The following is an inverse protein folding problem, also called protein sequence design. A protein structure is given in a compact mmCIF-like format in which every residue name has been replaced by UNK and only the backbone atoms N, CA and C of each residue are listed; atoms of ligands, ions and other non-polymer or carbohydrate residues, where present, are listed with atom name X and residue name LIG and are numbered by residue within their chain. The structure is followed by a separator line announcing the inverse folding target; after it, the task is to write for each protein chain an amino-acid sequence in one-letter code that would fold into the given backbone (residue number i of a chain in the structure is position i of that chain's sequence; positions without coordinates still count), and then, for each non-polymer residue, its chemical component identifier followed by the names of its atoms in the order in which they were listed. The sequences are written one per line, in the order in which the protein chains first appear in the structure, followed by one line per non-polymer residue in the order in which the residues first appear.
data_IF_302344732098
#
_entry.id   IF_302344732098
#
_cell.length_a   1.000
_cell.length_b   1.000
_cell.length_c   1.000
_cell.angle_alpha   90.00
_cell.angle_beta   90.00
_cell.angle_gamma   90.00
#
_symmetry.space_group_name_H-M   'P 1'
#
loop_
_entity.id
_entity.type
_entity.pdbx_description
1 polymer ?
#
# COMPACT_ATOMS: atom_id res chain seq x y z
N UNK A 1 73.54 60.48 31.10
CA UNK A 1 72.57 60.85 30.76
C UNK A 1 72.38 60.61 29.38
N UNK A 2 73.74 60.95 28.33
CA UNK A 2 73.42 61.02 26.72
C UNK A 2 73.72 59.65 26.63
N UNK A 3 74.08 58.45 27.17
CA UNK A 3 73.70 57.15 26.86
C UNK A 3 72.59 56.56 26.99
N UNK A 4 71.73 56.99 28.12
CA UNK A 4 70.70 56.26 28.64
C UNK A 4 70.15 56.99 27.36
N UNK A 5 69.76 57.85 27.11
CA UNK A 5 68.90 58.96 26.00
C UNK A 5 69.25 57.94 24.60
N UNK A 6 70.36 57.51 24.14
CA UNK A 6 70.92 56.69 22.91
C UNK A 6 70.23 55.49 23.20
N UNK A 7 70.10 54.65 24.20
CA UNK A 7 69.76 53.10 24.53
C UNK A 7 68.24 53.76 24.46
N UNK A 8 67.66 54.62 25.16
CA UNK A 8 66.40 54.29 24.69
C UNK A 8 65.64 54.85 23.39
N UNK A 9 66.39 55.62 22.45
CA UNK A 9 66.17 56.17 21.22
C UNK A 9 66.54 54.29 20.36
N UNK A 10 67.58 53.98 20.67
CA UNK A 10 67.50 52.35 19.66
C UNK A 10 66.32 51.43 20.53
N UNK A 11 66.41 51.52 21.20
CA UNK A 11 65.35 50.09 21.70
C UNK A 11 63.86 50.85 20.90
N UNK A 12 63.48 52.19 20.49
CA UNK A 12 62.03 52.63 20.44
C UNK A 12 62.57 52.49 18.84
N UNK A 13 63.48 52.42 18.28
CA UNK A 13 63.84 52.48 17.14
C UNK A 13 63.45 50.61 16.33
N UNK A 14 63.85 50.01 17.84
CA UNK A 14 63.78 48.06 17.32
C UNK A 14 62.67 47.59 17.52
N UNK A 15 61.60 48.61 18.84
CA UNK A 15 60.51 48.34 18.30
C UNK A 15 59.66 48.74 17.34
N UNK A 16 60.06 49.82 17.05
CA UNK A 16 59.05 50.30 15.44
C UNK A 16 59.48 49.54 14.02
N UNK A 17 60.49 49.18 14.62
CA UNK A 17 60.64 47.93 13.24
C UNK A 17 60.28 46.74 14.03
N UNK A 18 60.23 46.26 14.44
CA UNK A 18 59.30 45.10 14.78
C UNK A 18 57.64 45.00 14.89
N UNK A 19 57.31 46.16 15.36
CA UNK A 19 55.87 46.78 15.08
C UNK A 19 56.03 46.43 13.46
N UNK A 20 56.63 47.16 12.24
CA UNK A 20 56.22 47.66 11.04
C UNK A 20 56.65 46.34 10.67
N UNK A 21 57.25 45.36 11.03
CA UNK A 21 57.27 43.64 10.38
C UNK A 21 55.91 42.85 10.46
N UNK A 22 55.54 42.99 11.97
CA UNK A 22 54.27 42.29 12.64
C UNK A 22 53.63 42.82 11.25
N UNK A 23 53.15 44.07 11.20
CA UNK A 23 51.92 44.75 10.47
C UNK A 23 52.46 44.28 9.00
N UNK A 24 53.13 44.47 8.28
CA UNK A 24 53.90 43.96 7.05
C UNK A 24 53.24 42.41 6.57
N UNK A 25 53.73 41.44 8.04
CA UNK A 25 53.30 40.02 7.69
C UNK A 25 52.04 40.26 7.90
N UNK A 26 51.01 40.53 9.12
CA UNK A 26 49.63 41.09 8.75
C UNK A 26 48.84 41.24 7.72
N UNK A 27 49.84 42.19 6.29
CA UNK A 27 49.09 42.89 5.82
C UNK A 27 49.16 41.74 4.47
N UNK A 28 49.88 41.25 4.43
CA UNK A 28 50.59 40.01 3.58
C UNK A 28 49.76 38.29 3.89
N UNK A 29 48.91 38.58 4.56
CA UNK A 29 48.02 37.03 4.68
C UNK A 29 47.22 36.96 4.32
N UNK A 30 46.42 36.21 3.26
CA UNK A 30 45.33 36.02 2.60
C UNK A 30 44.87 35.02 2.91
N UNK A 31 43.57 34.86 4.12
CA UNK A 31 42.73 33.36 3.81
C UNK A 31 41.16 33.54 3.49
N UNK A 32 41.10 33.09 2.99
CA UNK A 32 39.61 32.91 2.06
C UNK A 32 39.32 31.67 1.75
N UNK A 33 37.75 31.55 1.37
CA UNK A 33 37.09 29.97 1.03
C UNK A 33 37.65 30.32 -0.63
N UNK A 34 37.26 29.00 -1.34
CA UNK A 34 37.45 29.35 -2.52
C UNK A 34 35.70 28.57 -2.48
N UNK A 35 35.52 28.76 -3.91
CA UNK A 35 33.57 28.64 -4.15
C UNK A 35 33.05 29.49 -2.94
N UNK A 36 31.18 29.30 -2.80
CA UNK A 36 30.89 29.81 -2.13
C UNK A 36 31.07 29.74 -0.51
N UNK A 37 30.60 30.94 0.07
CA UNK A 37 30.48 30.56 1.89
C UNK A 37 29.19 30.66 1.99
N UNK A 38 27.94 29.93 1.28
CA UNK A 38 26.82 29.46 1.43
C UNK A 38 26.05 28.08 0.47
N UNK A 39 25.84 27.11 1.22
CA UNK A 39 25.46 26.33 0.13
C UNK A 39 24.62 25.61 0.76
N UNK A 40 23.35 24.65 -0.25
CA UNK A 40 22.57 23.97 -0.71
C UNK A 40 22.29 22.77 -0.53
N UNK A 41 22.26 21.93 -0.28
CA UNK A 41 22.23 20.19 -0.18
C UNK A 41 21.41 19.75 0.29
N UNK A 42 20.89 18.57 -0.68
CA UNK A 42 19.86 18.29 -0.49
C UNK A 42 19.91 17.01 0.61
N UNK A 43 18.64 16.41 1.19
CA UNK A 43 19.02 15.14 1.96
C UNK A 43 19.60 13.90 1.71
N UNK A 44 20.84 13.47 2.55
CA UNK A 44 21.70 12.70 1.87
C UNK A 44 23.02 12.88 0.79
N UNK A 45 22.66 14.24 0.29
CA UNK A 45 23.90 14.82 -0.81
C UNK A 45 24.94 14.19 0.04
N UNK A 46 26.39 14.35 -0.83
CA UNK A 46 27.43 14.02 -0.29
C UNK A 46 27.83 15.47 -0.48
N UNK A 47 28.47 15.98 0.46
CA UNK A 47 29.54 17.40 0.14
C UNK A 47 30.60 17.21 -0.49
N UNK A 48 30.91 18.30 -1.15
CA UNK A 48 32.16 18.22 -1.71
C UNK A 48 32.57 19.88 -1.13
N UNK A 49 34.14 19.75 -0.49
CA UNK A 49 34.42 20.13 0.10
C UNK A 49 35.90 20.97 -0.88
N UNK A 50 35.35 22.44 -1.37
CA UNK A 50 35.60 23.51 -2.52
C UNK A 50 36.90 23.85 -2.18
N UNK A 51 37.73 23.69 -0.36
CA UNK A 51 38.56 24.49 0.04
C UNK A 51 38.93 25.69 0.29
N UNK A 52 39.92 26.21 0.32
CA UNK A 52 40.51 27.28 1.15
C UNK A 52 41.55 27.82 0.46
N UNK A 53 41.99 28.88 0.26
CA UNK A 53 43.54 29.79 -0.11
C UNK A 53 44.03 30.13 1.62
N UNK A 54 44.97 30.03 1.88
CA UNK A 54 45.72 29.76 3.61
C UNK A 54 47.05 30.12 2.69
N UNK A 55 47.80 31.90 2.56
CA UNK A 55 49.15 32.17 1.71
C UNK A 55 49.29 32.97 2.91
N UNK A 56 51.00 33.40 3.16
CA UNK A 56 52.17 34.60 3.19
C UNK A 56 53.03 34.90 2.32
N UNK A 57 52.66 35.91 1.53
CA UNK A 57 53.80 36.72 0.53
C UNK A 57 53.52 35.28 -0.47
N UNK A 58 52.64 34.68 -0.74
CA UNK A 58 52.20 33.82 -2.04
C UNK A 58 52.97 32.15 -1.38
N UNK A 59 53.67 32.47 -0.11
CA UNK A 59 53.89 30.69 0.56
C UNK A 59 52.58 30.31 1.29
N UNK A 60 52.60 29.41 1.10
CA UNK A 60 51.38 27.95 1.13
C UNK A 60 51.47 28.02 2.76
N UNK A 61 50.36 28.14 3.48
CA UNK A 61 50.78 27.95 4.90
C UNK A 61 49.51 27.25 5.33
N UNK A 62 48.38 26.92 4.36
CA UNK A 62 47.28 26.12 4.51
C UNK A 62 47.10 25.02 5.87
N UNK A 63 48.75 24.11 5.76
CA UNK A 63 48.60 23.17 6.85
C UNK A 63 49.24 23.59 8.09
N UNK A 64 48.63 25.07 8.50
CA UNK A 64 48.51 25.28 9.86
C UNK A 64 46.72 25.71 9.67
N UNK A 65 46.02 25.69 8.76
CA UNK A 65 44.68 25.82 9.04
C UNK A 65 43.73 24.29 9.92
N UNK A 66 43.25 24.77 11.05
CA UNK A 66 42.44 23.92 11.04
C UNK A 66 41.21 23.81 11.23
N UNK A 67 40.49 22.91 10.63
CA UNK A 67 38.82 22.85 10.16
C UNK A 67 37.84 22.25 11.45
N UNK A 68 37.07 22.40 11.72
CA UNK A 68 35.85 22.09 12.66
C UNK A 68 34.61 21.52 11.98
N UNK A 69 34.09 20.48 11.09
CA UNK A 69 33.13 20.10 10.44
C UNK A 69 31.91 19.09 11.37
N UNK A 70 31.03 20.04 11.49
CA UNK A 70 29.87 19.13 12.50
C UNK A 70 28.42 18.99 11.56
N UNK A 71 29.15 19.00 10.42
CA UNK A 71 27.74 18.54 8.92
C UNK A 71 27.59 17.32 8.91
N UNK A 72 25.68 17.17 8.79
CA UNK A 72 25.29 15.79 8.98
C UNK A 72 24.27 16.24 7.88
N UNK A 73 24.81 15.17 6.82
CA UNK A 73 23.88 15.80 5.39
C UNK A 73 22.45 14.62 5.75
N UNK A 74 22.37 13.53 6.78
CA UNK A 74 21.49 12.67 7.25
C UNK A 74 19.77 13.36 8.25
N UNK A 75 20.11 14.80 8.20
CA UNK A 75 19.61 15.54 9.15
C UNK A 75 19.16 17.23 8.15
N UNK A 76 17.99 17.38 8.34
CA UNK A 76 17.70 18.83 7.92
C UNK A 76 18.19 19.52 8.61
N UNK A 77 18.80 20.67 8.22
CA UNK A 77 19.46 21.85 9.18
C UNK A 77 20.76 22.52 8.46
N UNK A 78 20.85 23.97 9.63
CA UNK A 78 21.72 24.41 9.38
C UNK A 78 23.23 24.35 10.03
N UNK A 79 24.43 23.66 8.96
CA UNK A 79 25.61 23.64 9.26
C UNK A 79 26.70 24.82 9.29
N UNK A 80 27.60 24.38 9.84
CA UNK A 80 28.55 25.22 9.56
C UNK A 80 30.29 24.45 9.93
N UNK A 81 30.98 24.80 8.69
CA UNK A 81 32.42 24.38 8.20
C UNK A 81 33.31 25.92 8.70
N UNK A 82 33.79 25.42 10.03
CA UNK A 82 34.68 26.48 10.33
C UNK A 82 36.15 26.32 10.08
N UNK A 83 37.06 27.31 9.49
CA UNK A 83 38.02 27.10 9.02
C UNK A 83 39.30 28.15 10.39
N UNK A 84 39.94 28.12 10.86
CA UNK A 84 40.27 28.21 11.84
C UNK A 84 42.34 28.40 11.64
N UNK A 85 42.76 29.45 11.02
CA UNK A 85 44.58 30.19 11.21
C UNK A 85 44.79 30.71 12.23
N UNK A 86 46.36 30.16 12.62
CA UNK A 86 46.71 31.22 13.47
C UNK A 86 47.69 31.38 13.00
N UNK A 87 47.87 32.72 12.88
CA UNK A 87 49.72 33.15 12.61
C UNK A 87 50.18 33.92 13.20
N UNK A 88 51.19 33.91 14.03
CA UNK A 88 51.67 34.96 14.91
C UNK A 88 50.54 34.57 16.24
N UNK A 89 50.56 35.76 16.83
CA UNK A 89 49.30 36.34 17.78
C UNK A 89 48.07 36.41 17.08
N UNK A 90 47.58 36.38 15.77
CA UNK A 90 46.39 36.45 15.08
C UNK A 90 46.01 35.17 14.76
N UNK A 91 44.45 35.46 15.23
CA UNK A 91 43.39 34.38 14.67
C UNK A 91 42.65 34.42 13.35
N UNK A 92 42.74 34.02 13.02
CA UNK A 92 41.85 34.49 11.62
C UNK A 92 40.58 33.38 10.87
N UNK A 93 39.30 33.48 11.04
CA UNK A 93 38.38 32.88 10.84
C UNK A 93 37.72 33.07 9.91
N UNK A 94 36.97 31.74 8.92
CA UNK A 94 36.45 31.85 7.68
C UNK A 94 34.85 30.93 8.64
N UNK A 95 34.18 30.42 7.98
CA UNK A 95 32.54 30.23 7.89
C UNK A 95 32.03 29.86 6.41
N UNK A 96 31.73 28.70 6.15
CA UNK A 96 30.79 28.16 5.29
C UNK A 96 29.89 27.76 5.90
N UNK A 97 28.50 28.04 5.16
CA UNK A 97 27.33 27.96 5.94
C UNK A 97 26.71 27.00 4.99
N UNK A 98 26.38 25.63 5.16
CA UNK A 98 25.71 24.06 4.50
C UNK A 98 23.95 24.72 5.35
N UNK A 99 23.46 24.56 3.98
CA UNK A 99 22.10 24.11 4.65
C UNK A 99 21.69 22.97 3.98
N UNK A 100 21.31 22.28 4.77
CA UNK A 100 20.63 20.55 4.53
C UNK A 100 19.13 20.90 4.56
N UNK A 101 18.52 20.34 3.29
CA UNK A 101 17.19 20.40 3.26
C UNK A 101 16.36 19.46 2.52
N UNK A 102 15.44 19.41 2.59
CA UNK A 102 14.38 18.28 2.28
C UNK A 102 13.86 18.92 0.87
N UNK A 103 14.26 18.67 -0.34
CA UNK A 103 12.86 18.77 -1.08
C UNK A 103 11.94 17.82 -2.28
N UNK A 104 12.09 16.86 -1.07
CA UNK A 104 11.37 15.21 -1.36
C UNK A 104 9.72 15.52 -1.05
N UNK A 105 8.64 15.75 -1.82
CA UNK A 105 7.37 15.55 -1.27
C UNK A 105 6.78 14.20 -0.81
N UNK A 106 6.19 14.26 0.22
CA UNK A 106 5.88 12.31 0.52
C UNK A 106 5.21 11.83 -0.49
N UNK A 107 5.04 10.96 -0.51
CA UNK A 107 4.17 9.51 -1.45
C UNK A 107 2.94 9.82 -0.43
N UNK A 108 1.97 9.77 -1.57
CA UNK A 108 0.53 9.40 -0.99
C UNK A 108 -0.09 8.10 -1.65
N UNK A 109 -0.41 7.39 -0.87
CA UNK A 109 -1.22 6.45 -1.72
C UNK A 109 -2.23 5.96 -1.61
N UNK A 110 -3.64 5.96 -2.35
CA UNK A 110 -4.85 5.50 -1.72
C UNK A 110 -4.99 3.68 -1.01
N UNK A 111 -5.64 3.85 0.16
CA UNK A 111 -5.93 2.34 0.06
C UNK A 111 -7.46 2.08 -0.58
N UNK A 112 -7.30 1.15 -1.14
CA UNK A 112 -7.97 0.44 -2.40
C UNK A 112 -8.14 0.92 -3.74
N UNK A 113 -8.96 0.77 -4.08
CA UNK A 113 -9.58 1.77 -5.25
C UNK A 113 -9.43 2.88 -5.55
N UNK A 114 -8.94 3.68 -6.69
CA UNK A 114 -8.99 4.71 -7.62
C UNK A 114 -10.55 5.61 -7.79
N UNK A 115 -10.96 4.47 -8.43
CA UNK A 115 -12.80 4.96 -9.37
C UNK A 115 -13.52 4.12 -8.22
N UNK A 116 -14.38 4.27 -7.71
CA UNK A 116 -15.50 3.35 -6.60
C UNK A 116 -17.12 4.24 -7.53
N UNK A 117 -17.30 3.05 -8.12
CA UNK A 117 -18.94 3.13 -8.21
C UNK A 117 -19.74 2.74 -6.89
N UNK A 118 -20.96 4.09 -6.68
CA UNK A 118 -22.10 3.79 -5.93
C UNK A 118 -23.68 4.24 -6.63
N UNK A 119 -24.31 3.94 -5.93
CA UNK A 119 -25.60 4.30 -6.04
C UNK A 119 -26.37 5.07 -5.12
N UNK A 120 -26.86 6.74 -5.77
CA UNK A 120 -27.77 7.20 -5.22
C UNK A 120 -28.52 6.56 -3.62
N UNK A 121 -27.77 7.18 -2.29
CA UNK A 121 -28.48 6.84 -1.60
C UNK A 121 -27.60 5.76 -0.83
N UNK A 122 -26.77 4.97 -1.32
CA UNK A 122 -25.60 4.03 -1.00
C UNK A 122 -25.03 4.66 0.31
N UNK A 123 -24.55 3.87 1.81
CA UNK A 123 -23.75 4.36 2.28
C UNK A 123 -22.14 4.52 1.94
N UNK A 124 -21.25 5.29 1.72
CA UNK A 124 -20.14 5.33 1.52
C UNK A 124 -19.22 4.96 2.15
N UNK A 125 -18.02 4.18 2.34
CA UNK A 125 -17.38 3.77 3.22
C UNK A 125 -16.07 4.13 2.91
N UNK A 126 -15.29 5.30 3.11
CA UNK A 126 -13.35 5.26 3.00
C UNK A 126 -12.98 5.07 3.57
N UNK A 127 -12.15 4.22 2.26
CA UNK A 127 -10.95 3.60 2.81
C UNK A 127 -9.30 4.05 3.27
N UNK A 128 -9.77 5.18 2.88
CA UNK A 128 -8.14 5.84 3.73
C UNK A 128 -7.26 6.26 2.16
N UNK A 129 -6.28 6.97 3.14
CA UNK A 129 -4.67 7.20 2.19
C UNK A 129 -3.66 6.60 3.02
N UNK A 130 -2.60 6.36 2.79
CA UNK A 130 -1.26 6.43 3.52
C UNK A 130 -0.25 7.32 3.09
N UNK A 131 0.70 8.51 3.74
CA UNK A 131 1.54 8.94 3.29
C UNK A 131 2.71 8.54 4.28
N UNK A 132 3.58 8.25 3.21
CA UNK A 132 5.42 8.04 3.62
C UNK A 132 6.66 9.23 3.23
N UNK A 133 6.95 10.03 3.81
CA UNK A 133 8.11 10.73 3.74
C UNK A 133 9.56 9.95 3.98
N UNK A 134 10.80 10.92 3.01
CA UNK A 134 12.18 10.36 3.01
C UNK A 134 12.41 10.47 4.48
N UNK A 135 12.05 11.80 4.98
CA UNK A 135 12.51 12.12 6.12
C UNK A 135 11.92 11.72 7.20
N UNK A 136 10.23 12.20 7.55
CA UNK A 136 9.54 12.42 8.21
C UNK A 136 8.69 11.04 8.74
N UNK A 137 8.93 10.21 7.83
CA UNK A 137 8.69 8.60 7.79
C UNK A 137 7.27 8.59 7.44
N UNK A 138 6.42 8.15 8.61
CA UNK A 138 5.17 7.80 8.29
C UNK A 138 4.39 9.12 8.54
N UNK A 139 3.59 9.40 7.67
CA UNK A 139 3.17 11.20 8.36
C UNK A 139 1.44 10.79 7.53
N UNK A 140 1.27 9.56 7.69
CA UNK A 140 -0.29 9.16 7.31
C UNK A 140 -1.64 9.99 8.40
N UNK A 141 -0.89 10.68 9.55
CA UNK A 141 -1.64 11.44 10.91
C UNK A 141 -2.51 12.68 10.00
N UNK A 142 -1.14 12.93 9.33
CA UNK A 142 -0.94 14.27 8.82
C UNK A 142 -1.98 14.40 7.52
N UNK A 143 -2.67 13.52 6.85
CA UNK A 143 -3.45 13.50 5.66
C UNK A 143 -4.64 14.62 5.71
N UNK A 144 -4.92 15.41 5.50
CA UNK A 144 -5.68 16.53 4.80
C UNK A 144 -6.69 16.09 3.78
N UNK A 145 -8.30 15.62 4.16
CA UNK A 145 -9.06 14.83 3.22
C UNK A 145 -10.12 16.26 3.14
N UNK A 146 -10.17 16.87 1.71
CA UNK A 146 -10.92 16.95 0.92
C UNK A 146 -11.77 16.42 0.45
N UNK A 147 -13.50 16.72 0.32
CA UNK A 147 -14.58 15.56 -0.09
C UNK A 147 -15.63 16.38 -0.69
N UNK A 148 -15.68 16.41 -2.05
CA UNK A 148 -17.09 17.04 -2.45
C UNK A 148 -18.40 16.24 -2.60
N UNK A 149 -17.69 14.92 -2.05
CA UNK A 149 -19.33 13.86 -2.11
C UNK A 149 -20.76 13.98 -1.48
N UNK A 150 -21.48 13.67 -2.52
CA UNK A 150 -23.21 13.71 -2.25
C UNK A 150 -23.71 12.67 -2.45
N UNK A 151 -23.63 11.40 -1.72
CA UNK A 151 -24.08 10.28 -2.42
C UNK A 151 -25.88 10.12 -2.34
N UNK A 152 -26.01 11.44 -2.67
CA UNK A 152 -27.76 11.43 -2.85
C UNK A 152 -28.02 12.07 -3.71
N UNK A 153 -27.11 12.66 -4.64
CA UNK A 153 -27.21 12.84 -5.81
C UNK A 153 -26.41 12.06 -6.86
N UNK A 154 -26.83 11.82 -8.06
CA UNK A 154 -26.06 11.59 -9.32
C UNK A 154 -24.91 12.49 -9.81
N UNK A 155 -23.86 11.76 -9.94
CA UNK A 155 -22.59 13.16 -10.02
C UNK A 155 -21.25 12.14 -10.01
N UNK A 156 -20.10 12.79 -10.72
CA UNK A 156 -18.70 12.37 -10.67
C UNK A 156 -18.15 13.21 -9.22
N UNK A 157 -17.77 12.74 -8.46
CA UNK A 157 -17.50 13.37 -7.21
C UNK A 157 -15.90 12.73 -6.73
N UNK A 158 -14.98 14.02 -5.75
CA UNK A 158 -13.67 13.60 -5.81
C UNK A 158 -13.57 13.86 -4.08
N UNK A 159 -12.42 12.77 -4.04
CA UNK A 159 -11.91 12.90 -2.28
C UNK A 159 -10.16 12.93 -2.49
N UNK A 160 -9.78 13.93 -2.35
CA UNK A 160 -8.66 14.12 -2.29
C UNK A 160 -8.13 14.26 -1.10
N UNK A 161 -6.57 13.49 -1.07
CA UNK A 161 -6.02 13.17 0.05
C UNK A 161 -5.36 14.32 -0.26
N UNK A 162 -4.48 15.00 0.62
CA UNK A 162 -3.06 16.17 0.69
C UNK A 162 -2.12 15.52 2.25
N UNK A 163 -0.76 15.27 1.73
CA UNK A 163 0.26 15.46 2.97
C UNK A 163 1.12 16.28 2.90
N UNK A 164 1.39 16.96 3.83
CA UNK A 164 2.79 18.00 3.85
C UNK A 164 3.44 17.21 4.83
N UNK A 165 5.10 17.54 4.79
CA UNK A 165 5.91 16.88 5.46
C UNK A 165 6.23 18.29 6.36
N UNK A 166 7.31 18.00 7.24
CA UNK A 166 7.62 19.21 7.59
C UNK A 166 8.84 20.44 7.17
N UNK A 167 8.79 19.83 6.16
CA UNK A 167 10.27 21.04 5.05
C UNK A 167 9.22 21.48 4.23
N UNK A 168 7.98 21.74 4.32
CA UNK A 168 6.61 22.12 3.11
C UNK A 168 6.50 21.41 2.11
N UNK A 169 6.94 20.62 1.71
CA UNK A 169 6.71 19.87 0.47
C UNK A 169 5.45 18.97 0.35
N UNK A 170 4.28 19.12 -0.29
CA UNK A 170 3.15 18.50 -0.47
C UNK A 170 2.93 17.66 -1.71
N UNK A 171 1.73 16.88 -1.82
CA UNK A 171 1.87 16.27 -2.37
C UNK A 171 0.61 15.64 -2.19
N UNK A 172 -0.41 14.96 -3.40
CA UNK A 172 -1.75 14.93 -3.40
C UNK A 172 -2.19 13.50 -4.19
N UNK A 173 -3.08 12.94 -3.96
CA UNK A 173 -4.20 12.28 -5.07
C UNK A 173 -5.33 11.98 -4.17
N UNK A 174 -6.30 11.60 -5.50
CA UNK A 174 -7.66 12.01 -5.61
C UNK A 174 -8.16 10.00 -6.26
N UNK A 175 -9.15 10.25 -5.57
CA UNK A 175 -10.22 9.23 -5.45
C UNK A 175 -11.27 9.77 -6.15
N UNK A 176 -11.79 9.09 -7.55
CA UNK A 176 -13.22 8.89 -7.78
C UNK A 176 -14.45 8.71 -7.13
N UNK A 177 -15.43 9.00 -7.30
CA UNK A 177 -16.79 8.14 -6.46
C UNK A 177 -17.80 8.42 -7.34
N UNK A 178 -18.26 7.92 -8.50
CA UNK A 178 -19.17 7.94 -9.11
C UNK A 178 -20.79 7.62 -8.77
N UNK A 179 -21.01 8.45 -8.53
CA UNK A 179 -22.75 7.91 -7.81
C UNK A 179 -23.80 7.73 -8.90
N UNK A 180 -24.35 6.68 -9.20
CA UNK A 180 -25.45 6.73 -10.36
C UNK A 180 -26.64 6.42 -9.93
N UNK A 181 -27.59 6.94 -10.37
CA UNK A 181 -29.26 6.81 -9.90
C UNK A 181 -29.12 5.00 -10.39
N UNK A 182 -29.95 4.57 -9.98
CA UNK A 182 -30.48 3.07 -10.07
C UNK A 182 -31.20 3.09 -11.15
N UNK A 183 -32.13 4.19 -11.57
CA UNK A 183 -32.76 4.35 -12.85
C UNK A 183 -31.96 4.26 -14.34
N UNK A 184 -30.69 4.15 -14.15
CA UNK A 184 -29.72 4.24 -15.59
C UNK A 184 -29.19 2.51 -15.55
N UNK A 185 -28.85 2.08 -15.04
CA UNK A 185 -28.70 1.38 -15.24
C UNK A 185 -29.83 0.08 -16.32
N UNK A 186 -29.80 0.13 -17.30
CA UNK A 186 -31.17 0.06 -18.17
C UNK A 186 -32.38 -0.82 -17.60
N UNK A 187 -33.03 -0.21 -17.90
CA UNK A 187 -34.33 -0.88 -17.29
C UNK A 187 -34.67 -2.64 -18.35
N UNK A 188 -33.65 -3.16 -18.36
CA UNK A 188 -33.67 -4.30 -18.93
C UNK A 188 -33.27 -5.77 -18.02
N UNK A 189 -34.04 -6.04 -16.84
CA UNK A 189 -33.44 -7.43 -16.60
C UNK A 189 -33.35 -7.90 -14.94
N UNK A 190 -33.14 -6.43 -13.89
CA UNK A 190 -32.53 -6.48 -12.70
C UNK A 190 -34.09 -7.20 -12.05
N UNK A 191 -35.22 -7.03 -12.19
CA UNK A 191 -36.24 -7.02 -11.70
C UNK A 191 -36.56 -8.59 -12.40
N UNK A 192 -36.64 -8.97 -13.60
CA UNK A 192 -36.94 -9.58 -14.12
C UNK A 192 -36.08 -11.14 -14.13
N UNK A 193 -35.34 -10.61 -13.46
CA UNK A 193 -34.26 -11.78 -12.68
C UNK A 193 -34.34 -12.21 -11.12
N UNK A 194 -34.29 -11.00 -10.66
CA UNK A 194 -34.59 -11.51 -9.34
C UNK A 194 -35.91 -12.20 -9.21
N UNK A 195 -37.05 -11.85 -10.25
CA UNK A 195 -38.14 -12.48 -10.29
C UNK A 195 -37.71 -13.72 -10.94
N UNK A 196 -37.20 -14.32 -11.65
CA UNK A 196 -36.74 -15.60 -12.53
C UNK A 196 -35.95 -16.48 -11.12
N UNK A 197 -34.81 -16.15 -10.44
CA UNK A 197 -34.29 -17.00 -9.49
C UNK A 197 -34.86 -17.07 -8.35
N UNK A 198 -35.26 -15.66 -7.97
CA UNK A 198 -36.42 -15.78 -6.70
C UNK A 198 -37.52 -16.91 -6.71
N UNK A 199 -38.49 -16.51 -7.89
CA UNK A 199 -39.27 -18.05 -8.46
C UNK A 199 -38.79 -18.99 -8.51
N UNK A 200 -37.65 -19.21 -9.27
CA UNK A 200 -37.04 -21.33 -9.06
C UNK A 200 -36.78 -21.35 -7.62
N UNK A 201 -36.58 -20.47 -6.96
CA UNK A 201 -35.50 -20.97 -5.35
C UNK A 201 -36.91 -20.95 -4.65
N UNK A 202 -38.17 -20.26 -4.30
CA UNK A 202 -39.57 -20.53 -4.08
C UNK A 202 -40.28 -21.52 -4.55
N UNK A 203 -40.27 -21.99 -5.94
CA UNK A 203 -40.85 -23.12 -6.76
C UNK A 203 -40.67 -24.17 -5.83
N UNK A 204 -39.35 -24.64 -5.99
CA UNK A 204 -38.60 -25.43 -5.26
C UNK A 204 -38.15 -25.72 -3.87
N UNK A 205 -38.74 -24.90 -2.92
CA UNK A 205 -38.32 -24.47 -1.89
C UNK A 205 -36.78 -24.58 -1.41
N UNK A 206 -36.15 -23.87 -1.72
CA UNK A 206 -34.15 -24.16 -1.75
C UNK A 206 -34.70 -23.54 -0.34
N UNK A 207 -33.60 -23.95 0.55
CA UNK A 207 -32.39 -22.97 1.28
C UNK A 207 -31.54 -22.38 0.98
N UNK A 208 -31.31 -21.43 -0.25
CA UNK A 208 -30.08 -20.99 -0.80
C UNK A 208 -29.74 -19.51 -0.60
N UNK A 209 -28.54 -19.35 -0.26
CA UNK A 209 -28.28 -17.84 -0.88
C UNK A 209 -27.66 -17.72 -2.21
N UNK A 210 -27.55 -16.25 -2.98
CA UNK A 210 -26.85 -16.50 -4.27
C UNK A 210 -26.31 -15.09 -4.81
N UNK A 211 -24.93 -15.40 -5.11
CA UNK A 211 -24.26 -14.04 -5.47
C UNK A 211 -23.48 -14.21 -7.19
N UNK A 212 -24.13 -13.05 -7.16
CA UNK A 212 -23.00 -12.87 -8.79
C UNK A 212 -22.35 -11.73 -8.96
N UNK A 213 -21.33 -11.44 -9.17
CA UNK A 213 -20.63 -10.34 -9.40
C UNK A 213 -19.54 -10.29 -10.25
N UNK A 214 -19.87 -9.31 -11.68
CA UNK A 214 -19.19 -9.29 -13.20
C UNK A 214 -17.85 -8.35 -12.51
N UNK A 215 -16.48 -8.84 -13.00
CA UNK A 215 -15.05 -8.51 -12.42
C UNK A 215 -14.60 -7.28 -13.28
N UNK A 216 -15.34 -6.84 -14.00
CA UNK A 216 -15.24 -5.92 -15.16
C UNK A 216 -16.25 -4.86 -14.76
N UNK A 217 -17.12 -5.09 -15.29
CA UNK A 217 -18.47 -4.17 -15.02
C UNK A 217 -19.22 -3.99 -13.31
N UNK A 218 -18.49 -4.71 -12.92
CA UNK A 218 -19.32 -4.24 -11.39
C UNK A 218 -20.18 -4.62 -10.77
N UNK A 219 -21.49 -5.24 -12.28
CA UNK A 219 -22.34 -5.51 -12.03
C UNK A 219 -22.46 -6.83 -10.62
N UNK A 220 -23.83 -6.58 -10.34
CA UNK A 220 -23.96 -7.36 -8.96
C UNK A 220 -25.36 -8.13 -8.78
N UNK A 221 -25.67 -9.60 -8.49
CA UNK A 221 -26.95 -9.93 -8.25
C UNK A 221 -26.34 -10.64 -6.87
N UNK A 222 -27.32 -10.36 -5.33
CA UNK A 222 -27.34 -10.61 -4.14
C UNK A 222 -28.75 -11.26 -3.90
N UNK A 223 -28.84 -12.51 -3.74
CA UNK A 223 -29.81 -12.59 -3.03
C UNK A 223 -29.49 -13.39 -1.29
N UNK A 224 -30.23 -13.27 -0.45
CA UNK A 224 -29.76 -13.18 0.93
C UNK A 224 -28.37 -13.39 1.63
N UNK A 225 -27.41 -12.29 0.76
CA UNK A 225 -26.27 -12.52 1.16
C UNK A 225 -25.34 -12.11 2.02
N UNK A 226 -26.59 -12.14 3.47
CA UNK A 226 -26.03 -11.73 4.58
C UNK A 226 -26.01 -12.92 5.41
N UNK A 227 -27.20 -14.22 4.73
CA UNK A 227 -27.50 -15.36 5.53
C UNK A 227 -26.19 -16.14 6.07
N UNK A 228 -26.14 -16.70 7.56
CA UNK A 228 -25.06 -16.97 7.56
C UNK A 228 -24.90 -18.88 7.14
N UNK A 229 -23.98 -19.40 6.91
CA UNK A 229 -23.75 -20.78 6.51
C UNK A 229 -22.61 -21.54 7.30
N UNK A 230 -22.36 -22.46 7.66
CA UNK A 230 -21.11 -23.09 7.92
C UNK A 230 -20.10 -23.21 6.89
N UNK A 231 -18.80 -22.50 6.96
CA UNK A 231 -18.28 -22.81 5.65
C UNK A 231 -17.48 -23.33 5.21
N UNK A 232 -17.55 -24.90 5.90
CA UNK A 232 -16.72 -26.16 5.41
C UNK A 232 -15.59 -25.97 4.97
N UNK A 233 -15.39 -26.70 3.58
CA UNK A 233 -13.86 -26.23 2.87
C UNK A 233 -13.90 -24.99 1.75
N UNK A 234 -14.66 -24.35 2.09
CA UNK A 234 -14.37 -23.11 1.53
C UNK A 234 -13.52 -21.97 2.05
N UNK A 235 -13.51 -22.21 3.50
CA UNK A 235 -12.41 -21.47 4.15
C UNK A 235 -10.51 -21.83 3.34
N UNK A 236 -10.58 -22.90 3.02
CA UNK A 236 -9.23 -23.00 2.22
C UNK A 236 -8.92 -22.25 0.82
N UNK A 237 -9.80 -21.25 0.59
CA UNK A 237 -9.38 -20.93 -0.88
C UNK A 237 -8.91 -19.27 0.06
N UNK A 238 -9.14 -19.51 1.50
CA UNK A 238 -8.27 -18.18 2.57
C UNK A 238 -7.27 -18.52 2.89
N UNK A 239 -6.36 -19.82 3.31
CA UNK A 239 -5.12 -20.26 3.05
C UNK A 239 -4.43 -20.22 1.79
N UNK A 240 -5.02 -20.56 0.58
CA UNK A 240 -4.14 -19.90 -0.34
C UNK A 240 -4.14 -18.56 -0.82
N UNK A 241 -5.04 -17.53 -0.49
CA UNK A 241 -4.61 -16.06 -0.55
C UNK A 241 -4.17 -15.65 0.32
N UNK A 242 -3.93 -16.04 1.63
CA UNK A 242 -3.05 -15.30 3.09
C UNK A 242 -1.56 -15.87 2.34
N UNK A 243 -1.24 -16.91 1.88
CA UNK A 243 0.15 -17.21 1.67
C UNK A 243 0.93 -16.60 0.49
N UNK A 244 0.12 -16.39 -0.75
CA UNK A 244 0.51 -15.62 -1.96
C UNK A 244 0.58 -14.59 -2.04
N UNK A 245 -0.77 -13.58 -1.36
CA UNK A 245 -0.20 -12.30 -0.85
C UNK A 245 0.55 -12.46 -0.06
N UNK A 246 1.02 -12.69 1.42
CA UNK A 246 2.00 -12.26 2.15
C UNK A 246 3.32 -13.02 1.42
N UNK A 247 3.77 -13.31 0.13
CA UNK A 247 5.11 -13.93 -0.37
C UNK A 247 5.26 -15.08 0.43
N UNK A 248 4.45 -15.97 1.86
CA UNK A 248 5.02 -16.79 2.26
C UNK A 248 5.42 -18.54 1.27
N UNK A 249 4.98 -18.60 0.01
CA UNK A 249 5.51 -19.53 -0.53
C UNK A 249 6.71 -20.42 -0.64
N UNK A 250 6.23 -21.51 -0.71
CA UNK A 250 7.97 -22.46 -0.81
C UNK A 250 7.35 -23.53 -1.13
N UNK A 251 8.20 -24.62 -1.13
CA UNK A 251 7.71 -26.04 -2.08
C UNK A 251 6.81 -26.41 -1.29
N UNK A 252 7.34 -26.65 0.34
CA UNK A 252 5.86 -27.27 1.07
C UNK A 252 4.74 -26.49 1.18
N UNK A 253 4.65 -25.38 1.44
CA UNK A 253 3.52 -24.18 1.27
C UNK A 253 2.83 -24.80 0.26
N UNK A 254 3.19 -24.87 -0.83
CA UNK A 254 3.08 -24.92 -2.20
C UNK A 254 2.07 -26.04 -2.62
N UNK A 255 2.73 -27.31 -2.00
CA UNK A 255 2.55 -28.61 -2.28
C UNK A 255 0.86 -29.04 -1.56
N UNK A 256 0.98 -28.54 0.07
CA UNK A 256 -0.08 -28.42 0.74
C UNK A 256 -1.44 -27.75 0.48
N UNK A 257 -1.29 -26.36 -0.33
CA UNK A 257 -1.72 -25.21 -0.85
C UNK A 257 -2.70 -25.56 -1.96
N UNK A 258 -2.00 -26.54 -2.76
CA UNK A 258 -2.21 -27.50 -4.14
C UNK A 258 -3.34 -28.78 -3.45
N UNK A 259 -2.85 -29.63 -2.86
CA UNK A 259 -4.31 -30.65 -1.84
C UNK A 259 -5.27 -30.01 -1.67
N UNK A 260 -5.21 -29.23 -0.49
CA UNK A 260 -5.94 -28.36 0.04
C UNK A 260 -7.39 -27.72 -0.79
N UNK A 261 -6.73 -27.00 -2.16
CA UNK A 261 -7.58 -26.86 -3.29
C UNK A 261 -7.94 -27.66 -4.08
N UNK A 262 -7.16 -28.56 -4.92
CA UNK A 262 -7.38 -29.68 -6.01
C UNK A 262 -8.39 -30.66 -5.36
N UNK A 263 -8.08 -31.05 -4.30
CA UNK A 263 -9.46 -32.51 -4.00
C UNK A 263 -9.11 -32.17 -2.14
N UNK A 264 -9.83 -30.79 -1.75
CA UNK A 264 -10.17 -30.71 -0.69
C UNK A 264 -9.62 -31.45 0.60
N UNK A 265 -8.33 -31.62 0.62
CA UNK A 265 -7.26 -32.18 2.02
C UNK A 265 -7.52 -31.58 2.73
N UNK A 266 -7.93 -32.01 4.03
CA UNK A 266 -8.40 -31.79 5.44
C UNK A 266 -7.08 -31.46 6.35
N UNK A 267 -6.27 -32.40 6.17
CA UNK A 267 -5.14 -32.15 6.30
C UNK A 267 -3.66 -30.80 6.06
N UNK A 268 -3.90 -30.74 4.70
CA UNK A 268 -3.18 -30.28 4.11
C UNK A 268 -3.60 -28.54 4.67
N UNK A 269 -5.20 -28.66 5.19
CA UNK A 269 -5.56 -27.22 5.45
C UNK A 269 -5.64 -27.45 6.76
N UNK A 270 -5.41 -27.79 7.69
CA UNK A 270 -5.05 -27.88 9.47
C UNK A 270 -3.20 -27.89 8.99
N UNK A 271 -2.73 -28.13 8.10
CA UNK A 271 -1.24 -28.16 8.76
C UNK A 271 -0.75 -26.32 7.92
N UNK A 272 -1.37 -25.72 6.89
CA UNK A 272 -1.98 -24.38 6.35
C UNK A 272 -2.18 -23.85 7.76
N UNK A 273 -3.16 -24.11 8.22
CA UNK A 273 -3.85 -23.23 9.64
C UNK A 273 -2.51 -23.34 10.80
N UNK A 274 -2.32 -24.12 10.67
CA UNK A 274 -1.43 -23.91 11.79
C UNK A 274 0.40 -23.52 11.79
N UNK A 275 0.82 -23.49 10.47
CA UNK A 275 1.58 -22.32 9.84
C UNK A 275 1.60 -20.80 9.98
N UNK A 276 0.21 -21.13 9.76
CA UNK A 276 -0.43 -19.08 9.39
C UNK A 276 -0.18 -18.78 10.85
N UNK A 277 -1.21 -19.73 11.78
CA UNK A 277 -1.38 -19.06 12.88
C UNK A 277 -3.33 -18.81 12.39
N UNK A 278 -4.04 -19.90 13.58
CA UNK A 278 -5.95 -19.08 13.17
C UNK A 278 -6.13 -17.72 13.20
N UNK A 279 -5.42 -16.94 14.13
CA UNK A 279 -5.98 -15.68 14.16
C UNK A 279 -5.28 -14.95 13.41
N UNK A 280 -4.23 -15.03 12.57
CA UNK A 280 -3.47 -14.48 11.21
C UNK A 280 -4.74 -14.05 10.53
N UNK A 281 -4.64 -16.03 9.96
CA UNK A 281 -5.89 -16.07 8.90
C UNK A 281 -7.34 -15.52 9.11
N UNK A 282 -8.37 -15.59 10.47
CA UNK A 282 -9.29 -14.66 11.07
C UNK A 282 -8.96 -13.28 11.13
N UNK A 283 -7.88 -12.69 10.60
CA UNK A 283 -7.46 -10.82 11.00
C UNK A 283 -7.68 -10.93 9.46
N UNK A 284 -6.60 -11.39 9.03
CA UNK A 284 -6.42 -11.21 7.73
C UNK A 284 -7.90 -11.24 6.49
N UNK A 285 -8.70 -12.57 7.12
CA UNK A 285 -9.84 -12.10 6.29
C UNK A 285 -10.95 -11.04 6.70
N UNK A 286 -10.58 -10.67 7.80
CA UNK A 286 -11.27 -10.01 8.54
C UNK A 286 -10.88 -8.26 7.88
N UNK A 287 -9.58 -8.11 7.89
CA UNK A 287 -9.06 -6.95 6.94
C UNK A 287 -9.62 -6.63 5.83
N UNK A 288 -9.78 -8.17 4.78
CA UNK A 288 -10.39 -7.88 3.82
C UNK A 288 -11.59 -7.85 3.57
N UNK A 289 -12.75 -7.37 4.35
CA UNK A 289 -13.71 -7.34 4.44
C UNK A 289 -15.04 -8.43 5.01
N UNK A 290 -14.33 -9.71 4.92
CA UNK A 290 -15.07 -10.82 5.05
C UNK A 290 -15.25 -10.94 6.89
N UNK A 291 -16.35 -10.44 7.26
CA UNK A 291 -16.69 -10.22 8.43
C UNK A 291 -17.03 -11.69 9.49
N UNK A 292 -16.96 -12.76 8.79
CA UNK A 292 -17.65 -13.99 9.34
C UNK A 292 -16.45 -15.20 9.14
N UNK A 293 -15.05 -14.55 8.62
CA UNK A 293 -14.02 -15.33 8.92
C UNK A 293 -13.45 -15.95 10.16
N UNK A 294 -13.92 -17.19 9.71
CA UNK A 294 -13.25 -18.12 11.44
C UNK A 294 -13.82 -17.72 12.47
N UNK A 295 -15.21 -17.29 12.44
CA UNK A 295 -16.55 -17.10 13.24
C UNK A 295 -16.59 -18.28 13.60
N UNK A 296 -15.95 -18.80 15.30
CA UNK A 296 -16.56 -19.96 16.17
C UNK A 296 -15.35 -20.56 16.39
N UNK A 297 -15.64 -22.24 16.95
CA UNK A 297 -14.05 -22.44 17.35
C UNK A 297 -13.15 -23.38 16.80
N UNK A 298 -14.09 -23.94 15.37
CA UNK A 298 -13.29 -24.72 14.15
C UNK A 298 -12.67 -24.10 13.63
N UNK A 299 -11.54 -24.43 12.67
CA UNK A 299 -11.00 -24.03 11.49
C UNK A 299 -11.79 -24.21 10.61
N UNK A 300 -12.64 -24.22 10.47
CA UNK A 300 -13.80 -24.40 8.89
C UNK A 300 -14.67 -22.73 9.06
N UNK A 301 -15.36 -22.54 10.06
CA UNK A 301 -15.84 -21.65 10.22
C UNK A 301 -17.21 -21.35 9.88
N UNK A 302 -17.82 -20.06 9.63
CA UNK A 302 -19.07 -19.63 8.59
C UNK A 302 -18.81 -18.50 8.00
N UNK A 303 -19.47 -18.80 6.68
CA UNK A 303 -19.79 -17.52 5.55
C UNK A 303 -20.80 -17.24 5.28
N UNK A 304 -20.79 -16.07 4.26
CA UNK A 304 -22.05 -14.94 3.22
C UNK A 304 -21.95 -15.58 2.15
N UNK A 305 -22.48 -14.93 1.41
CA UNK A 305 -22.17 -14.51 0.18
C UNK A 305 -20.74 -13.40 0.04
N UNK A 306 -21.16 -12.57 0.71
CA UNK A 306 -20.61 -11.24 1.10
C UNK A 306 -19.02 -11.82 1.70
N UNK A 307 -18.38 -12.43 2.45
CA UNK A 307 -17.58 -12.90 2.47
C UNK A 307 -16.58 -13.53 1.46
N UNK A 308 -17.79 -14.75 0.31
CA UNK A 308 -17.18 -15.42 -0.61
C UNK A 308 -16.88 -14.50 -1.74
N UNK A 309 -17.43 -13.61 -2.00
CA UNK A 309 -17.21 -12.40 -2.75
C UNK A 309 -15.91 -11.82 -2.56
N UNK A 310 -15.68 -11.13 -1.61
CA UNK A 310 -14.55 -10.90 -1.03
C UNK A 310 -13.29 -11.63 -1.36
N UNK A 311 -13.18 -13.24 -1.04
CA UNK A 311 -12.06 -13.81 -0.81
C UNK A 311 -11.98 -14.24 -2.54
N UNK A 312 -12.94 -14.09 -3.36
CA UNK A 312 -13.18 -14.41 -4.75
C UNK A 312 -12.52 -13.22 -5.58
N UNK A 313 -12.88 -11.72 -5.30
CA UNK A 313 -12.21 -11.03 -5.81
C UNK A 313 -10.42 -10.88 -5.47
N UNK A 314 -9.73 -10.91 -4.19
CA UNK A 314 -9.16 -11.23 -4.05
C UNK A 314 -7.88 -12.45 -4.48
N UNK A 315 -8.68 -13.34 -4.44
CA UNK A 315 -8.29 -14.98 -5.35
C UNK A 315 -7.82 -14.17 -7.13
N UNK A 316 -8.90 -13.73 -7.84
CA UNK A 316 -8.56 -13.12 -9.15
C UNK A 316 -8.08 -11.94 -9.38
N UNK A 317 -7.48 -11.06 -8.75
CA UNK A 317 -6.17 -10.05 -8.40
C UNK A 317 -4.98 -10.84 -8.31
N UNK A 318 -4.38 -11.91 -7.58
CA UNK A 318 -3.57 -12.79 -7.33
C UNK A 318 -3.56 -13.33 -8.37
N UNK A 319 -4.18 -14.24 -8.92
CA UNK A 319 -4.36 -15.20 -9.97
C UNK A 319 -3.92 -14.42 -11.37
N UNK A 320 -4.67 -13.41 -11.45
CA UNK A 320 -4.35 -12.84 -12.89
C UNK A 320 -2.47 -13.18 -13.31
N UNK A 321 -1.56 -12.89 -12.35
CA UNK A 321 -0.36 -13.17 -12.42
C UNK A 321 0.35 -14.53 -12.33
N UNK A 322 -0.41 -15.18 -11.57
CA UNK A 322 0.00 -16.54 -11.24
C UNK A 322 -1.07 -17.87 -11.56
N UNK A 323 -0.36 -18.51 -13.05
CA UNK A 323 -0.95 -19.30 -13.73
C UNK A 323 -0.79 -20.64 -12.98
N UNK A 324 0.17 -20.57 -12.39
CA UNK A 324 0.36 -22.07 -11.03
C UNK A 324 -0.90 -21.96 -9.75
N UNK A 325 -0.73 -21.06 -9.15
CA UNK A 325 -2.45 -21.03 -8.66
C UNK A 325 -3.61 -20.96 -9.23
N UNK A 326 -3.58 -20.46 -10.33
CA UNK A 326 -5.38 -20.59 -11.19
C UNK A 326 -5.37 -21.97 -11.25
N UNK A 327 -4.57 -22.79 -11.91
CA UNK A 327 -4.52 -24.06 -12.30
C UNK A 327 -5.22 -24.87 -11.06
N UNK A 328 -4.61 -24.74 -9.64
CA UNK A 328 -5.28 -25.48 -8.45
C UNK A 328 -6.49 -25.13 -8.70
N UNK A 329 -6.99 -24.23 -8.80
CA UNK A 329 -8.41 -24.08 -8.86
C UNK A 329 -9.57 -24.37 -9.95
N UNK A 330 -8.71 -24.98 -11.05
CA UNK A 330 -9.52 -25.20 -12.21
C UNK A 330 -9.41 -26.84 -12.17
N UNK A 331 -10.37 -27.44 -11.81
CA UNK A 331 -10.19 -29.00 -11.41
C UNK A 331 -11.89 -29.89 -11.37
N UNK A 332 -11.75 -30.70 -11.25
CA UNK A 332 -13.57 -31.77 -11.75
C UNK A 332 -13.97 -31.95 -10.03
N UNK A 333 -12.78 -32.22 -9.33
CA UNK A 333 -13.22 -32.75 -7.91
C UNK A 333 -14.22 -31.74 -7.45
N UNK A 334 -15.42 -32.31 -7.00
CA UNK A 334 -16.63 -31.58 -6.53
C UNK A 334 -17.22 -30.07 -7.51
N UNK A 335 -16.73 -29.89 -8.74
CA UNK A 335 -16.92 -29.18 -9.48
C UNK A 335 -18.49 -28.82 -10.10
N UNK A 336 -19.48 -28.31 -9.18
CA UNK A 336 -20.59 -27.97 -9.79
C UNK A 336 -21.09 -26.96 -9.98
N UNK A 337 -20.28 -26.01 -10.36
CA UNK A 337 -20.70 -25.05 -11.41
C UNK A 337 -20.49 -25.27 -12.73
N UNK A 338 -20.85 -26.45 -12.90
CA UNK A 338 -20.63 -26.56 -14.78
C UNK A 338 -21.19 -25.62 -15.57
N UNK A 339 -20.98 -24.90 -16.29
CA UNK A 339 -21.48 -23.57 -17.09
C UNK A 339 -21.19 -23.97 -18.65
N UNK A 340 -21.77 -24.49 -19.02
CA UNK A 340 -21.55 -24.56 -20.42
C UNK A 340 -20.26 -25.76 -20.34
N UNK A 341 -19.06 -24.80 -21.63
CA UNK A 341 -17.94 -25.54 -21.90
C UNK A 341 -17.08 -24.74 -21.35
N UNK A 342 -17.25 -23.35 -20.21
CA UNK A 342 -16.47 -22.67 -19.33
C UNK A 342 -15.42 -22.84 -18.45
N UNK A 343 -14.06 -22.56 -18.52
CA UNK A 343 -13.42 -23.29 -17.36
C UNK A 343 -14.03 -22.34 -15.85
N UNK A 344 -13.94 -22.92 -14.94
CA UNK A 344 -14.46 -21.97 -13.56
C UNK A 344 -12.79 -22.61 -12.35
N UNK A 345 -12.63 -21.33 -12.08
CA UNK A 345 -12.27 -21.29 -10.92
C UNK A 345 -12.88 -21.89 -9.18
N UNK A 346 -12.78 -22.69 -9.12
CA UNK A 346 -13.71 -23.09 -7.96
C UNK A 346 -13.11 -23.63 -6.74
N UNK A 347 -14.02 -23.89 -6.14
CA UNK A 347 -14.08 -24.49 -4.31
C UNK A 347 -15.40 -24.57 -3.99
N UNK A 348 -15.27 -26.33 -3.80
CA UNK A 348 -16.66 -26.49 -3.12
C UNK A 348 -16.62 -26.70 -1.62
N UNK A 349 -17.36 -26.94 -1.04
CA UNK A 349 -17.42 -27.15 0.49
C UNK A 349 -18.99 -27.89 0.89
N UNK A 350 -18.70 -28.86 1.64
CA UNK A 350 -19.37 -30.31 2.11
C UNK A 350 -19.34 -30.65 3.72
N UNK A 351 -20.73 -30.27 4.39
CA UNK A 351 -21.07 -30.64 5.79
C UNK A 351 -22.16 -30.98 6.44
N UNK A 352 -22.49 -32.50 6.66
CA UNK A 352 -23.43 -32.63 6.91
C UNK A 352 -24.59 -32.46 5.86
N UNK A 353 -25.69 -31.45 6.07
CA UNK A 353 -27.00 -30.62 5.65
C UNK A 353 -26.25 -29.13 4.68
N UNK A 354 -24.86 -28.93 4.72
CA UNK A 354 -24.30 -27.98 3.72
C UNK A 354 -23.61 -28.21 2.92
N UNK A 355 -24.02 -27.71 1.82
CA UNK A 355 -23.45 -28.08 0.43
C UNK A 355 -23.66 -26.91 -0.48
N UNK A 356 -21.84 -26.57 -1.10
CA UNK A 356 -21.72 -24.81 -1.30
C UNK A 356 -21.11 -25.29 -2.72
N UNK A 357 -20.74 -24.34 -3.74
CA UNK A 357 -19.97 -24.42 -4.96
C UNK A 357 -19.47 -22.71 -4.87
N UNK A 358 -18.60 -22.40 -4.94
CA UNK A 358 -18.70 -21.02 -5.18
C UNK A 358 -17.25 -20.92 -6.53
N UNK A 359 -16.94 -19.79 -7.05
CA UNK A 359 -16.26 -19.43 -7.83
C UNK A 359 -15.97 -18.72 -8.91
N UNK A 360 -15.44 -18.45 -9.63
CA UNK A 360 -15.03 -17.13 -11.00
C UNK A 360 -15.01 -17.89 -12.37
N UNK A 361 -15.81 -17.76 -13.13
CA UNK A 361 -16.18 -18.18 -14.09
C UNK A 361 -14.85 -17.49 -15.24
N UNK A 362 -14.60 -18.05 -15.81
CA UNK A 362 -13.61 -17.46 -16.59
C UNK A 362 -14.52 -17.64 -18.25
N UNK A 363 -14.76 -16.58 -18.18
CA UNK A 363 -15.34 -16.07 -19.88
C UNK A 363 -14.37 -14.99 -19.95
N UNK A 364 -14.82 -14.22 -21.43
CA UNK A 364 -14.64 -12.45 -22.24
C UNK A 364 -15.19 -11.20 -20.90
N UNK A 365 -15.95 -11.69 -20.26
CA UNK A 365 -15.84 -10.63 -19.36
C UNK A 365 -16.11 -11.71 -17.74
N UNK A 366 -15.13 -11.56 -17.17
CA UNK A 366 -15.16 -12.77 -15.72
C UNK A 366 -15.85 -12.50 -14.94
N UNK A 367 -16.43 -13.47 -14.38
CA UNK A 367 -17.72 -12.83 -12.92
C UNK A 367 -17.95 -14.02 -11.99
N UNK A 368 -17.29 -13.61 -10.82
CA UNK A 368 -17.65 -14.34 -9.49
C UNK A 368 -18.88 -14.94 -9.97
N UNK A 369 -19.51 -16.53 -8.95
CA UNK A 369 -20.21 -17.00 -8.61
C UNK A 369 -20.30 -17.77 -6.96
N UNK A 370 -20.95 -17.09 -6.14
CA UNK A 370 -21.64 -17.80 -5.43
C UNK A 370 -22.65 -18.74 -5.07
N UNK A 371 -23.10 -19.91 -4.98
CA UNK A 371 -24.34 -20.43 -4.38
C UNK A 371 -23.85 -21.55 -2.70
N UNK A 372 -24.46 -20.62 -2.25
CA UNK A 372 -24.30 -21.36 -0.62
C UNK A 372 -25.86 -21.96 -0.27
N UNK A 373 -25.73 -23.65 0.03
CA UNK A 373 -26.99 -23.93 0.25
C UNK A 373 -26.84 -25.05 1.53
N UNK A 374 -28.18 -25.18 2.38
CA UNK A 374 -28.55 -26.24 3.55
C UNK A 374 -29.74 -26.66 2.96
N UNK A 375 -29.97 -27.34 1.62
CA UNK A 375 -30.76 -28.21 1.43
C UNK A 375 -29.95 -29.50 1.64
N UNK A 376 -29.99 -30.23 2.79
CA UNK A 376 -29.60 -31.89 2.64
C UNK A 376 -30.07 -32.79 1.37
N UNK A 377 -29.66 -33.44 1.07
CA UNK A 377 -29.40 -35.19 0.63
C UNK A 377 -29.76 -34.97 -0.97
N UNK A 378 -30.54 -34.93 -1.76
CA UNK A 378 -30.66 -35.48 -2.88
C UNK A 378 -30.54 -35.15 -3.88
N UNK A 379 -30.56 -33.55 -4.37
CA UNK A 379 -30.30 -33.08 -5.17
C UNK A 379 -29.62 -31.68 -5.89
N UNK A 380 -28.32 -31.72 -4.82
CA UNK A 380 -27.24 -30.68 -4.05
C UNK A 380 -26.64 -30.40 -5.44
N UNK A 381 -26.10 -31.11 -6.41
CA UNK A 381 -25.54 -31.39 -7.22
C UNK A 381 -26.31 -30.01 -8.65
N UNK A 382 -27.42 -30.95 -8.51
CA UNK A 382 -28.42 -30.19 -9.87
C UNK A 382 -28.78 -28.98 -9.28
N UNK A 383 -29.21 -28.80 -8.28
CA UNK A 383 -29.55 -26.82 -7.49
C UNK A 383 -28.50 -26.28 -8.01
N UNK A 384 -27.05 -26.74 -8.19
CA UNK A 384 -26.18 -26.10 -7.59
C UNK A 384 -25.92 -25.41 -9.25
N UNK A 385 -26.25 -26.61 -10.14
CA UNK A 385 -25.33 -26.56 -11.36
C UNK A 385 -26.75 -25.57 -12.00
N UNK A 386 -28.50 -25.94 -11.82
CA UNK A 386 -29.34 -25.47 -12.82
C UNK A 386 -29.01 -23.74 -11.83
N UNK A 387 -29.04 -23.37 -10.91
CA UNK A 387 -28.92 -21.93 -10.52
C UNK A 387 -27.68 -21.27 -11.23
N UNK A 388 -26.24 -22.08 -11.35
CA UNK A 388 -25.32 -21.74 -12.17
C UNK A 388 -25.54 -21.34 -13.62
N UNK A 389 -26.20 -22.31 -14.14
CA UNK A 389 -26.62 -21.90 -15.50
C UNK A 389 -27.71 -20.75 -15.47
N UNK A 390 -28.75 -20.80 -14.38
CA UNK A 390 -29.65 -19.53 -14.33
C UNK A 390 -29.02 -17.86 -14.45
N UNK A 391 -27.33 -18.30 -13.49
CA UNK A 391 -26.68 -16.70 -13.49
C UNK A 391 -26.07 -16.36 -14.64
N UNK A 392 -25.61 -17.92 -15.51
CA UNK A 392 -24.85 -17.87 -16.90
C UNK A 392 -25.76 -17.28 -17.94
N UNK A 393 -27.02 -17.15 -17.71
CA UNK A 393 -28.30 -17.13 -18.89
C UNK A 393 -27.76 -14.97 -18.33
N UNK A 394 -28.37 -15.35 -17.74
CA UNK A 394 -28.31 -13.46 -16.63
C UNK A 394 -26.97 -13.09 -16.92
N UNK A 395 -25.70 -13.38 -17.17
CA UNK A 395 -24.41 -12.79 -17.34
C UNK A 395 -24.34 -12.30 -18.92
N UNK A 396 -25.22 -13.09 -19.74
CA UNK A 396 -25.57 -13.30 -21.45
C UNK A 396 -26.50 -11.94 -21.41
N UNK A 397 -27.44 -11.87 -20.96
CA UNK A 397 -28.57 -11.16 -21.06
C UNK A 397 -29.53 -11.62 -21.49
N UNK A 398 -29.80 -12.76 -21.60
CA UNK A 398 -30.46 -14.31 -22.29
C UNK A 398 -31.59 -14.34 -21.11
N UNK A 399 -32.15 -13.51 -19.82
CA UNK A 399 -33.14 -13.71 -19.40
C UNK A 399 -33.49 -12.26 -19.07
#
# INVERSE_FOLDING_TARGET
MKNLRKFIISLMMVTIIFISVIFIFKMNVVFKLKGDNKLYLNLNETYIEYGYIASIFNYDISKKVKIFNNLNTSIVGNYNINYSLKFLWHKYLLRREINVVDNTPPSVELNGDDEIKIYVGDTFIDEGAVAIDNYDKDITDNIIIESNLDTTKEGEYSIVYSAKDSSGNENKVTRKVIVQNKNMVSNYGFEDINNSIVKYVKEHNYDVSIGYYNLITNKKFLYRENKIYYGASLIKTLDAIYLYDNNLINDSTKSYVEKAISVSDNNAHQYLVNYIGRDNLKNYGINLGAKNTLAGDDNFGNTTVNDQIVYLKKLYNITKNNEELKSFFINDYGNYLKINNLSVMHKYGYYGQYYHDVGIVLDNEPYIIVILTNHGNDNKQEIINNLANLMYKYHKGEL
#
